data_IF_286034123388
#
_entry.id   IF_286034123388
#
_cell.length_a   1.000
_cell.length_b   1.000
_cell.length_c   1.000
_cell.angle_alpha   90.00
_cell.angle_beta   90.00
_cell.angle_gamma   90.00
#
_symmetry.space_group_name_H-M   'P 1'
#
loop_
_entity.id
_entity.type
_entity.pdbx_description
1 polymer ?
#
# COMPACT_ATOMS: atom_id res chain seq x y z
N UNK A 1 15.56 17.47 14.05
CA UNK A 1 14.65 16.60 14.81
C UNK A 1 14.09 15.37 14.53
N UNK A 2 13.56 14.74 13.43
CA UNK A 2 12.77 13.46 13.06
C UNK A 2 14.09 11.87 14.05
N UNK A 3 15.46 12.66 13.12
CA UNK A 3 16.89 11.80 13.21
C UNK A 3 16.96 11.43 14.50
N UNK A 4 16.92 12.28 15.36
CA UNK A 4 17.65 12.27 16.76
C UNK A 4 16.20 11.98 17.74
N UNK A 5 15.16 12.20 17.19
CA UNK A 5 14.15 10.85 17.85
C UNK A 5 13.81 9.71 17.61
N UNK A 6 14.00 9.11 16.30
CA UNK A 6 14.00 8.05 16.05
C UNK A 6 15.94 7.34 16.81
N UNK A 7 16.75 7.88 16.67
CA UNK A 7 17.96 7.31 17.51
C UNK A 7 17.63 7.20 18.93
N UNK A 8 16.86 8.15 19.52
CA UNK A 8 16.74 7.80 20.90
C UNK A 8 15.50 6.93 21.34
N UNK A 9 14.68 6.55 20.20
CA UNK A 9 13.77 5.24 20.88
C UNK A 9 14.61 3.82 20.41
N UNK A 10 15.41 4.47 19.36
CA UNK A 10 16.48 2.92 18.96
C UNK A 10 17.42 2.87 20.22
N UNK A 11 18.17 3.69 20.69
CA UNK A 11 18.73 3.82 21.94
C UNK A 11 18.46 3.35 23.19
N UNK A 12 16.80 3.58 22.98
CA UNK A 12 16.36 3.69 24.47
C UNK A 12 15.65 2.00 24.44
N UNK A 13 15.39 1.43 23.13
CA UNK A 13 15.09 0.30 23.03
C UNK A 13 16.18 -0.91 23.34
N UNK A 14 17.41 -0.72 22.60
CA UNK A 14 18.25 -1.17 22.81
C UNK A 14 18.97 -1.29 24.93
N UNK A 15 18.80 -0.29 25.55
CA UNK A 15 19.15 -0.02 27.12
C UNK A 15 17.99 -0.99 27.46
N UNK A 16 16.74 -1.02 27.06
CA UNK A 16 15.61 -1.66 27.73
C UNK A 16 15.39 -3.36 27.51
N UNK A 17 15.90 -3.53 26.04
CA UNK A 17 16.55 -4.93 26.07
C UNK A 17 17.89 -5.39 26.92
N UNK A 18 18.51 -4.74 27.82
CA UNK A 18 20.41 -4.84 28.06
C UNK A 18 19.64 -5.07 29.65
N UNK A 19 18.54 -4.54 30.06
CA UNK A 19 18.07 -4.32 31.61
C UNK A 19 17.31 -5.74 31.63
N UNK A 20 17.78 -5.95 32.96
CA UNK A 20 17.55 -7.27 33.24
C UNK A 20 15.79 -6.91 33.95
N UNK A 21 15.52 -5.74 34.47
CA UNK A 21 14.17 -5.14 34.48
C UNK A 21 12.89 -5.18 33.48
N UNK A 22 12.74 -6.09 32.69
CA UNK A 22 11.79 -6.29 31.87
C UNK A 22 10.55 -5.42 31.80
N UNK A 23 11.06 -3.95 31.72
CA UNK A 23 9.54 -3.04 31.75
C UNK A 23 8.68 -3.20 30.20
N UNK A 24 8.50 -4.39 30.31
CA UNK A 24 7.84 -5.34 28.87
C UNK A 24 6.18 -3.61 28.15
N UNK A 25 5.59 -3.32 29.28
CA UNK A 25 4.58 -2.26 28.80
C UNK A 25 5.75 -0.61 28.11
N UNK A 26 6.90 0.00 28.72
CA UNK A 26 7.66 0.66 28.44
C UNK A 26 8.51 0.58 26.95
N UNK A 27 8.59 -0.71 26.91
CA UNK A 27 8.69 -1.29 25.43
C UNK A 27 8.11 -1.11 24.52
N UNK A 28 6.90 -1.52 24.86
CA UNK A 28 5.82 -1.99 23.64
C UNK A 28 5.28 -0.54 23.08
N UNK A 29 5.33 0.29 23.98
CA UNK A 29 5.03 1.77 23.84
C UNK A 29 5.87 2.65 23.18
N UNK A 30 6.87 2.32 23.36
CA UNK A 30 8.30 3.01 22.84
C UNK A 30 8.49 2.38 21.55
N UNK A 31 8.08 1.03 21.24
CA UNK A 31 8.28 0.46 19.77
C UNK A 31 6.97 0.90 18.51
N UNK A 32 5.57 0.97 19.91
CA UNK A 32 4.40 1.58 18.49
C UNK A 32 4.71 2.78 18.17
N UNK A 33 5.25 3.68 19.31
CA UNK A 33 5.81 5.42 18.48
C UNK A 33 6.78 4.91 18.03
N UNK A 34 7.59 4.30 17.73
CA UNK A 34 8.98 4.29 16.70
C UNK A 34 8.36 3.77 15.45
N UNK A 35 7.19 2.74 15.20
CA UNK A 35 6.76 2.44 14.17
C UNK A 35 5.82 3.16 13.33
N UNK A 36 4.57 4.03 14.39
CA UNK A 36 4.42 5.31 13.71
C UNK A 36 5.29 6.28 12.96
N UNK A 37 6.59 6.45 14.18
CA UNK A 37 7.10 7.04 13.15
C UNK A 37 7.91 6.93 11.95
N UNK A 38 8.81 6.08 12.06
CA UNK A 38 8.85 4.87 10.65
C UNK A 38 7.86 5.10 9.15
N UNK A 39 6.33 5.20 9.93
CA UNK A 39 5.36 5.24 8.78
C UNK A 39 5.30 7.14 8.35
N UNK A 40 5.15 7.92 9.10
CA UNK A 40 4.83 9.00 9.29
C UNK A 40 6.21 10.16 8.14
N UNK A 41 7.36 9.27 8.00
CA UNK A 41 8.26 9.67 7.18
C UNK A 41 7.70 8.65 5.93
N UNK A 42 7.44 9.03 4.67
CA UNK A 42 6.85 8.61 3.65
C UNK A 42 7.73 7.61 3.11
N UNK A 43 6.71 6.34 3.21
CA UNK A 43 7.50 5.21 2.47
C UNK A 43 7.78 4.99 1.62
N UNK A 44 9.28 5.63 1.18
CA UNK A 44 10.42 5.85 -0.29
C UNK A 44 10.88 4.32 -0.07
N UNK A 45 11.59 4.14 1.15
CA UNK A 45 12.72 2.73 1.14
C UNK A 45 12.34 1.63 1.93
N UNK A 46 12.53 0.64 1.14
CA UNK A 46 12.66 -0.81 1.20
C UNK A 46 13.13 -1.30 2.56
N UNK A 47 14.15 -0.34 3.27
CA UNK A 47 14.62 -0.79 4.52
C UNK A 47 13.73 -0.63 5.68
N UNK A 48 12.89 0.40 5.43
CA UNK A 48 12.13 1.29 6.81
C UNK A 48 10.92 0.22 6.20
N UNK A 49 10.69 -0.15 5.53
CA UNK A 49 9.06 -1.22 5.44
C UNK A 49 10.10 -2.37 6.06
N UNK A 50 10.79 -3.00 5.87
CA UNK A 50 11.39 -4.42 6.62
C UNK A 50 11.77 -4.27 7.90
N UNK A 51 12.40 -2.98 8.64
CA UNK A 51 12.25 -2.35 10.09
C UNK A 51 10.71 -2.28 11.05
N UNK A 52 10.04 -1.94 10.50
CA UNK A 52 8.75 -1.63 10.51
C UNK A 52 7.83 -3.52 10.64
N UNK A 53 7.79 -4.12 9.62
CA UNK A 53 7.75 -5.59 9.39
C UNK A 53 8.14 -6.00 10.71
N UNK A 54 9.57 -5.90 11.38
CA UNK A 54 9.98 -6.64 11.94
C UNK A 54 9.81 -6.12 13.15
N UNK A 55 9.44 -5.02 14.36
CA UNK A 55 8.98 -4.46 15.22
C UNK A 55 7.13 -4.86 15.26
N UNK A 56 6.30 -5.06 14.43
CA UNK A 56 5.34 -5.60 14.13
C UNK A 56 5.16 -7.14 14.45
N UNK A 57 6.21 -7.55 14.24
CA UNK A 57 6.35 -9.46 14.49
C UNK A 57 6.61 -8.96 16.07
N UNK A 58 7.64 -8.46 16.50
CA UNK A 58 8.15 -8.85 17.75
C UNK A 58 6.72 -8.03 18.79
N UNK A 59 6.18 -6.80 18.25
CA UNK A 59 4.96 -6.50 18.99
C UNK A 59 3.43 -7.64 19.05
N UNK A 60 3.26 -8.67 17.97
CA UNK A 60 2.37 -9.40 18.09
C UNK A 60 2.86 -10.72 18.83
N UNK A 61 4.52 -10.88 18.82
CA UNK A 61 4.74 -11.91 20.14
C UNK A 61 4.64 -11.47 21.48
N UNK A 62 4.80 -10.21 21.48
CA UNK A 62 4.77 -9.75 22.89
C UNK A 62 2.88 -9.88 23.52
N UNK A 63 2.18 -9.89 22.46
CA UNK A 63 0.64 -9.76 22.92
C UNK A 63 0.00 -11.00 22.69
N UNK A 64 0.68 -12.39 22.15
CA UNK A 64 0.81 -13.58 22.09
C UNK A 64 0.75 -14.26 22.95
N UNK A 65 2.72 -14.01 24.03
CA UNK A 65 3.29 -14.24 25.07
C UNK A 65 1.82 -13.49 26.39
N UNK A 66 1.20 -12.81 26.23
CA UNK A 66 0.41 -12.09 27.49
C UNK A 66 -0.72 -12.42 27.33
N UNK A 67 -1.72 -13.17 26.11
CA UNK A 67 -2.59 -13.90 26.16
C UNK A 67 -2.44 -15.55 26.77
N UNK A 68 -1.45 -16.41 26.14
CA UNK A 68 -1.10 -17.35 27.11
C UNK A 68 -1.00 -17.45 28.55
N UNK A 69 -0.52 -16.02 29.40
CA UNK A 69 -0.77 -16.06 31.04
C UNK A 69 -1.37 -15.90 31.95
N UNK A 70 -3.02 -15.72 31.09
CA UNK A 70 -4.07 -14.87 31.46
C UNK A 70 -4.57 -16.15 32.47
N UNK A 71 -4.43 -17.14 33.48
CA UNK A 71 -5.31 -17.33 34.61
C UNK A 71 -6.73 -17.35 35.04
N UNK A 72 -7.32 -17.89 35.61
CA UNK A 72 -8.97 -18.13 34.93
C UNK A 72 -9.68 -16.46 35.87
N UNK A 73 -9.22 -15.84 36.51
CA UNK A 73 -9.76 -14.98 37.46
C UNK A 73 -9.97 -13.42 37.42
N UNK A 74 -9.10 -12.86 36.42
CA UNK A 74 -9.57 -11.36 36.24
C UNK A 74 -9.47 -10.89 35.16
N UNK A 75 -10.03 -12.02 34.23
CA UNK A 75 -9.95 -11.80 32.72
C UNK A 75 -10.77 -10.72 31.77
N UNK A 76 -11.48 -10.01 32.47
CA UNK A 76 -12.32 -8.92 31.61
C UNK A 76 -11.46 -7.58 31.93
N UNK A 77 -10.65 -7.46 32.46
CA UNK A 77 -9.99 -5.79 32.83
C UNK A 77 -8.96 -6.40 32.07
N UNK A 78 -7.97 -7.00 32.64
CA UNK A 78 -6.54 -7.66 31.42
C UNK A 78 -6.83 -7.69 30.07
N UNK A 79 -8.45 -8.69 30.02
CA UNK A 79 -8.06 -8.73 28.27
C UNK A 79 -8.82 -7.58 27.34
N UNK A 80 -9.58 -6.51 28.21
CA UNK A 80 -9.92 -5.40 27.55
C UNK A 80 -8.50 -4.36 27.47
N UNK A 81 -7.45 -4.53 27.58
CA UNK A 81 -6.39 -3.64 27.92
C UNK A 81 -5.67 -4.19 26.41
N UNK A 82 -5.46 -5.56 26.53
CA UNK A 82 -4.81 -6.61 25.73
C UNK A 82 -5.67 -6.52 24.37
N UNK A 83 -6.54 -6.68 24.23
CA UNK A 83 -7.23 -6.31 23.04
C UNK A 83 -7.52 -4.93 22.30
N UNK A 84 -7.04 -3.50 23.04
CA UNK A 84 -6.66 -2.27 23.03
C UNK A 84 -5.48 -2.28 22.63
N UNK A 85 -4.36 -3.06 22.78
CA UNK A 85 -2.85 -3.03 22.55
C UNK A 85 -3.33 -3.92 21.08
N UNK A 86 -3.49 -5.29 21.17
CA UNK A 86 -3.69 -5.83 20.12
C UNK A 86 -3.91 -5.03 18.49
N UNK A 87 -5.19 -3.71 18.93
CA UNK A 87 -6.21 -3.32 17.90
C UNK A 87 -4.99 -2.08 17.67
N UNK A 88 -3.99 -1.66 18.65
CA UNK A 88 -2.83 -0.50 17.89
C UNK A 88 -1.80 -1.39 16.98
N UNK A 89 -1.80 -3.10 17.25
CA UNK A 89 -0.36 -3.16 16.55
C UNK A 89 -1.37 -3.55 14.71
N UNK A 90 -2.40 -3.93 15.12
CA UNK A 90 -3.31 -4.40 13.71
C UNK A 90 -3.64 -3.09 12.80
N UNK A 91 -3.60 -1.65 13.63
CA UNK A 91 -3.67 -0.35 13.11
C UNK A 91 -2.16 -0.28 12.22
N UNK A 92 -1.40 0.01 12.94
CA UNK A 92 0.03 -0.19 12.13
C UNK A 92 0.38 -0.74 11.24
N UNK A 93 -0.10 -2.29 11.13
CA UNK A 93 -0.02 -3.60 10.28
C UNK A 93 -0.93 -3.03 8.41
N UNK A 94 -1.70 -2.64 9.11
CA UNK A 94 -2.94 -1.98 8.41
C UNK A 94 -2.61 -0.88 7.51
N UNK A 95 -1.57 -0.01 7.97
CA UNK A 95 -0.69 0.93 7.18
C UNK A 95 0.37 0.63 6.53
N UNK A 96 0.93 -0.19 7.37
CA UNK A 96 2.22 -1.17 6.72
C UNK A 96 1.70 -1.57 5.25
N UNK A 97 0.50 -2.37 5.56
CA UNK A 97 0.17 -3.02 4.13
C UNK A 97 -0.61 -2.03 2.91
N UNK A 98 -1.10 -1.49 3.64
CA UNK A 98 -1.83 0.32 2.53
C UNK A 98 -0.85 0.39 2.04
N UNK A 99 0.69 1.13 2.08
CA UNK A 99 1.58 1.02 1.43
C UNK A 99 2.10 0.13 0.64
N UNK A 100 2.00 -0.85 0.67
CA UNK A 100 2.34 -2.47 0.05
C UNK A 100 1.41 -2.67 -1.10
N UNK A 101 0.87 -1.72 -0.93
CA UNK A 101 -0.71 -2.63 -1.69
C UNK A 101 -1.16 -3.93 -1.82
N UNK A 102 -0.96 -4.61 -0.56
CA UNK A 102 -1.40 -5.94 -0.11
C UNK A 102 -2.89 -6.44 0.10
N UNK A 103 -3.82 -6.09 -1.13
CA UNK A 103 -5.36 -6.51 -0.40
C UNK A 103 -5.57 -7.62 -0.11
N UNK A 104 -4.65 -8.29 -0.17
CA UNK A 104 -5.68 -9.82 0.18
C UNK A 104 -4.63 -9.87 1.93
N UNK A 105 -3.80 -9.30 2.06
CA UNK A 105 -3.34 -9.39 3.91
C UNK A 105 -3.95 -8.46 4.46
N UNK A 106 -4.66 -7.22 3.95
CA UNK A 106 -5.25 -5.96 4.26
C UNK A 106 -6.69 -6.69 4.50
N UNK A 107 -7.16 -7.55 3.38
CA UNK A 107 -8.90 -8.17 4.78
C UNK A 107 -8.69 -8.95 5.10
N UNK A 108 -7.63 -10.05 5.11
CA UNK A 108 -7.52 -10.81 6.36
C UNK A 108 -7.11 -10.09 7.46
N UNK A 109 -6.64 -9.22 7.51
CA UNK A 109 -6.38 -8.10 8.96
C UNK A 109 -7.44 -7.26 9.33
N UNK A 110 -8.64 -6.80 8.49
CA UNK A 110 -9.39 -6.70 8.86
C UNK A 110 -10.55 -7.35 9.53
N UNK A 111 -10.79 -8.70 9.04
CA UNK A 111 -11.89 -9.59 9.16
C UNK A 111 -10.85 -9.71 11.30
N UNK A 112 -9.47 -10.26 10.79
CA UNK A 112 -8.87 -10.25 12.18
C UNK A 112 -9.43 -9.08 13.69
N UNK A 113 -9.32 -7.77 12.73
CA UNK A 113 -9.67 -6.43 13.73
C UNK A 113 -11.25 -6.25 14.34
N UNK A 114 -11.92 -7.17 13.37
CA UNK A 114 -13.48 -6.69 13.50
C UNK A 114 -13.70 -8.09 14.34
N UNK A 115 -13.12 -8.76 14.96
CA UNK A 115 -13.28 -9.63 16.22
C UNK A 115 -12.79 -9.06 17.36
N UNK A 116 -11.95 -8.71 17.47
CA UNK A 116 -11.38 -7.90 18.73
C UNK A 116 -12.41 -6.86 18.85
N UNK A 117 -12.75 -7.46 20.56
CA UNK A 117 -13.63 -6.28 21.34
C UNK A 117 -13.35 -5.52 22.49
N UNK A 118 -12.46 -4.24 22.06
CA UNK A 118 -11.76 -3.26 22.69
C UNK A 118 -12.61 -2.88 23.79
N UNK A 119 -12.61 -2.69 24.97
CA UNK A 119 -13.54 -1.40 25.93
C UNK A 119 -13.64 -0.68 25.66
N UNK A 120 -12.32 0.71 25.11
CA UNK A 120 -12.05 1.64 24.76
C UNK A 120 -11.11 1.51 23.49
N UNK A 121 -11.39 2.21 22.16
CA UNK A 121 -10.50 2.06 21.69
C UNK A 121 -10.18 3.77 21.39
N UNK A 122 -8.95 4.05 21.00
CA UNK A 122 -8.53 5.08 20.29
C UNK A 122 -9.38 5.57 19.16
N UNK A 123 -9.96 6.77 18.98
CA UNK A 123 -10.59 7.18 17.77
C UNK A 123 -9.86 7.12 16.73
N UNK A 124 -8.83 7.68 16.39
CA UNK A 124 -7.99 7.68 15.45
C UNK A 124 -7.21 6.34 14.70
N UNK A 125 -7.51 5.58 15.85
CA UNK A 125 -7.18 3.74 15.38
C UNK A 125 -8.19 3.35 15.18
N UNK A 126 -9.63 3.50 15.26
CA UNK A 126 -10.61 2.99 14.69
C UNK A 126 -10.98 3.43 13.10
N UNK A 127 -10.90 4.54 13.42
CA UNK A 127 -10.92 5.16 12.39
C UNK A 127 -9.57 5.02 10.87
N UNK A 128 -8.60 4.44 11.01
CA UNK A 128 -7.82 3.49 10.23
C UNK A 128 -8.21 2.39 9.69
N UNK A 129 -8.94 1.82 10.75
CA UNK A 129 -9.44 0.72 10.15
C UNK A 129 -10.47 0.53 9.35
N UNK A 130 -11.81 1.99 10.11
CA UNK A 130 -12.62 2.19 9.26
C UNK A 130 -12.49 2.41 7.88
N UNK A 131 -11.60 3.14 7.59
CA UNK A 131 -10.87 3.78 6.47
C UNK A 131 -10.54 2.83 5.32
N UNK A 132 -9.78 1.63 5.74
CA UNK A 132 -9.27 0.37 5.05
C UNK A 132 -10.55 -0.42 4.85
N UNK A 133 -11.25 -0.55 5.48
CA UNK A 133 -12.13 -1.45 5.65
C UNK A 133 -13.04 -0.83 4.23
N UNK A 134 -13.55 0.37 4.66
CA UNK A 134 -14.25 1.25 3.45
C UNK A 134 -13.21 1.09 2.05
N UNK A 135 -12.72 1.37 1.99
CA UNK A 135 -11.62 0.78 0.82
C UNK A 135 -11.56 -0.03 -0.31
N UNK A 136 -11.63 -0.95 1.07
CA UNK A 136 -11.94 -2.94 0.69
C UNK A 136 -13.41 -3.04 -0.35
N UNK A 137 -14.33 -2.64 0.56
CA UNK A 137 -15.35 -2.69 0.09
C UNK A 137 -16.28 -1.64 -0.99
N UNK A 138 -15.47 -0.69 -1.37
CA UNK A 138 -15.55 -0.14 -2.47
C UNK A 138 -14.55 -0.81 -3.56
N UNK A 139 -13.58 -0.92 -3.29
CA UNK A 139 -12.86 -1.91 -4.56
C UNK A 139 -13.39 -3.38 -4.41
N UNK A 140 -14.19 -3.94 -3.99
CA UNK A 140 -14.94 -5.06 -4.07
C UNK A 140 -16.33 -5.11 -4.69
N UNK A 141 -17.12 -4.01 -4.26
CA UNK A 141 -18.15 -3.80 -5.06
C UNK A 141 -17.77 -2.79 -6.57
N UNK A 142 -16.44 -2.07 -7.03
CA UNK A 142 -16.21 -1.94 -7.98
C UNK A 142 -15.91 -3.07 -9.01
N UNK A 143 -15.36 -4.23 -8.55
CA UNK A 143 -15.38 -5.51 -8.97
C UNK A 143 -16.54 -5.72 -9.40
N UNK A 144 -17.50 -5.71 -8.90
CA UNK A 144 -18.71 -6.07 -9.48
C UNK A 144 -19.53 -5.14 -9.76
N UNK A 145 -19.15 -4.37 -10.66
CA UNK A 145 -19.95 -3.35 -11.65
C UNK A 145 -20.48 -3.97 -12.88
N UNK A 146 -20.96 -3.95 -13.22
CA UNK A 146 -21.70 -4.94 -14.57
C UNK A 146 -21.09 -3.96 -15.56
N UNK A 147 -19.93 -4.62 -16.79
CA UNK A 147 -19.39 -3.93 -18.15
C UNK A 147 -20.08 -2.89 -18.71
N UNK A 148 -21.54 -2.99 -18.15
CA UNK A 148 -22.29 -1.82 -19.30
C UNK A 148 -22.18 -0.31 -18.56
N UNK A 149 -22.61 -0.82 -17.38
CA UNK A 149 -22.40 0.46 -15.89
C UNK A 149 -21.15 1.30 -16.39
N UNK A 150 -19.36 -0.07 -16.25
CA UNK A 150 -18.44 0.83 -16.16
C UNK A 150 -18.32 1.34 -17.59
N UNK A 151 -18.55 1.00 -18.73
CA UNK A 151 -19.06 2.19 -19.79
C UNK A 151 -19.51 2.87 -19.89
N UNK A 152 -20.59 3.04 -19.64
CA UNK A 152 -21.80 4.12 -18.89
C UNK A 152 -20.54 5.38 -18.08
N UNK A 153 -20.25 4.84 -17.17
CA UNK A 153 -19.16 5.91 -16.65
C UNK A 153 -18.01 6.30 -17.13
N UNK A 154 -17.41 5.63 -17.89
CA UNK A 154 -15.98 6.02 -18.72
C UNK A 154 -16.34 6.86 -19.40
N UNK A 155 -17.84 6.84 -20.70
CA UNK A 155 -18.24 7.14 -21.83
C UNK A 155 -18.18 8.73 -20.55
N UNK A 156 -18.67 8.54 -19.75
CA UNK A 156 -19.53 10.07 -18.84
C UNK A 156 -17.94 10.90 -18.89
N UNK A 157 -17.23 10.13 -18.07
CA UNK A 157 -16.04 10.68 -17.47
C UNK A 157 -14.74 11.20 -19.27
N UNK A 158 -15.27 10.73 -20.38
CA UNK A 158 -14.72 10.99 -21.20
C UNK A 158 -14.96 12.56 -21.85
N UNK A 159 -16.52 12.35 -21.77
CA UNK A 159 -17.51 13.63 -22.48
C UNK A 159 -17.46 14.65 -21.51
N UNK A 160 -16.84 14.76 -20.19
CA UNK A 160 -16.54 15.78 -19.14
C UNK A 160 -14.85 15.81 -19.57
N UNK A 161 -13.85 15.71 -19.96
CA UNK A 161 -12.67 15.71 -20.15
C UNK A 161 -11.95 15.26 -18.88
N UNK A 162 -12.47 14.85 -17.55
CA UNK A 162 -11.38 14.12 -17.08
C UNK A 162 -10.50 13.43 -17.48
N UNK A 163 -10.89 12.04 -18.31
CA UNK A 163 -10.54 11.46 -19.19
C UNK A 163 -9.89 11.46 -20.49
N UNK A 164 -8.97 11.76 -20.84
CA UNK A 164 -8.57 11.66 -22.22
C UNK A 164 -8.41 10.45 -22.78
N UNK A 165 -9.16 9.86 -23.43
CA UNK A 165 -8.99 8.66 -24.32
C UNK A 165 -10.63 8.14 -24.88
N UNK A 166 -10.44 7.33 -25.87
CA UNK A 166 -11.70 6.76 -26.68
C UNK A 166 -11.52 5.12 -26.14
N UNK A 167 -13.14 4.76 -26.25
CA UNK A 167 -13.91 3.51 -25.48
C UNK A 167 -14.14 2.87 -26.70
N UNK A 168 -13.38 1.60 -26.96
CA UNK A 168 -13.67 0.46 -27.63
C UNK A 168 -14.77 -0.20 -27.22
N UNK A 169 -15.71 -0.41 -27.74
CA UNK A 169 -16.97 -0.97 -27.29
C UNK A 169 -17.15 -1.90 -27.18
N UNK A 170 -16.54 -2.83 -28.47
CA UNK A 170 -16.27 -3.58 -29.40
C UNK A 170 -15.05 -4.94 -28.03
N UNK A 171 -14.16 -4.21 -27.97
CA UNK A 171 -13.14 -5.19 -27.38
C UNK A 171 -13.25 -4.38 -25.95
N UNK A 172 -14.25 -3.89 -25.59
CA UNK A 172 -13.92 -3.40 -24.41
C UNK A 172 -12.57 -2.93 -23.91
N UNK A 173 -11.85 -2.10 -24.99
CA UNK A 173 -10.55 -1.26 -23.90
C UNK A 173 -10.81 0.36 -24.34
N UNK A 174 -10.27 0.70 -22.84
CA UNK A 174 -9.79 2.68 -22.81
C UNK A 174 -8.71 2.46 -23.45
N UNK A 175 -8.98 3.23 -24.76
CA UNK A 175 -7.85 3.76 -25.53
C UNK A 175 -7.27 5.29 -24.85
N UNK A 176 -6.77 5.59 -24.18
CA UNK A 176 -5.85 6.45 -23.41
C UNK A 176 -5.23 7.67 -24.98
N UNK A 177 -4.98 8.69 -24.79
CA UNK A 177 -4.38 9.67 -25.64
C UNK A 177 -2.71 9.53 -25.43
N UNK A 178 -1.87 9.08 -26.15
CA UNK A 178 -0.53 8.92 -25.51
C UNK A 178 -0.44 10.72 -24.94
N UNK A 179 0.37 10.68 -24.02
CA UNK A 179 1.05 11.49 -22.95
C UNK A 179 2.06 12.89 -23.86
N UNK A 180 2.04 13.95 -23.77
CA UNK A 180 2.84 14.88 -24.38
C UNK A 180 4.47 14.43 -24.88
N UNK A 181 4.89 13.61 -23.93
CA UNK A 181 6.32 13.09 -23.85
C UNK A 181 6.39 11.97 -24.65
N UNK A 182 5.17 11.48 -25.18
CA UNK A 182 5.22 9.82 -26.07
C UNK A 182 5.23 10.19 -27.34
N UNK A 183 4.41 11.26 -27.72
CA UNK A 183 4.08 12.32 -29.08
C UNK A 183 6.00 12.32 -29.68
N UNK A 184 6.64 12.73 -28.75
CA UNK A 184 8.08 13.52 -29.22
C UNK A 184 9.09 11.74 -29.45
N UNK A 185 8.67 10.66 -28.73
CA UNK A 185 9.21 9.13 -29.05
C UNK A 185 8.33 8.96 -30.25
N UNK A 186 7.10 8.92 -30.53
CA UNK A 186 6.54 8.67 -32.23
C UNK A 186 6.83 8.91 -33.32
N UNK A 187 7.12 10.69 -32.94
CA UNK A 187 8.23 11.49 -34.10
C UNK A 187 8.80 11.31 -34.34
N UNK A 188 10.05 10.49 -33.25
CA UNK A 188 11.07 10.14 -33.76
C UNK A 188 11.03 8.84 -33.85
N UNK A 189 10.65 7.50 -33.93
CA UNK A 189 10.41 6.29 -34.20
C UNK A 189 10.12 6.71 -35.90
N UNK A 190 8.51 7.74 -36.45
CA UNK A 190 8.48 7.77 -37.77
C UNK A 190 9.48 8.40 -38.67
N UNK A 191 10.50 9.09 -37.64
CA UNK A 191 11.76 9.55 -38.87
C UNK A 191 12.40 8.77 -38.93
N UNK A 192 12.88 7.73 -38.41
CA UNK A 192 13.43 6.45 -38.36
C UNK A 192 13.22 5.48 -39.50
N UNK A 193 11.70 5.21 -39.77
CA UNK A 193 10.80 4.67 -40.41
C UNK A 193 11.08 5.10 -41.86
N UNK A 194 10.87 6.80 -42.32
CA UNK A 194 10.98 7.14 -43.47
C UNK A 194 12.61 7.06 -43.84
N UNK A 195 13.41 7.17 -42.84
CA UNK A 195 14.91 7.31 -43.26
C UNK A 195 15.42 5.80 -43.50
N UNK A 196 14.75 4.73 -42.53
CA UNK A 196 15.42 2.96 -43.69
C UNK A 196 14.13 3.25 -44.62
N UNK A 197 12.95 3.44 -45.18
CA UNK A 197 12.21 3.38 -46.36
C UNK A 197 13.19 3.95 -47.69
N UNK A 198 14.24 5.17 -46.96
CA UNK A 198 14.85 6.12 -48.33
C UNK A 198 15.57 5.38 -48.57
N UNK A 199 16.70 4.87 -47.58
CA UNK A 199 17.88 3.81 -47.57
C UNK A 199 17.21 2.73 -48.76
N UNK A 200 15.94 1.74 -48.25
CA UNK A 200 15.27 0.67 -49.08
C UNK A 200 15.35 1.11 -50.33
N UNK A 201 15.04 2.19 -50.78
CA UNK A 201 14.72 2.50 -52.15
C UNK A 201 16.10 2.81 -52.80
N UNK A 202 16.76 3.81 -52.29
CA UNK A 202 18.51 4.17 -52.61
C UNK A 202 18.96 2.72 -52.77
N UNK A 203 18.96 1.56 -52.15
CA UNK A 203 19.34 0.46 -52.63
C UNK A 203 18.12 -0.24 -53.08
N UNK A 204 17.15 -0.09 -53.57
CA UNK A 204 16.13 -1.15 -54.50
C UNK A 204 17.09 -0.49 -56.02
N UNK A 205 17.08 1.31 -56.04
CA UNK A 205 17.59 1.34 -57.30
C UNK A 205 18.88 1.20 -57.77
N UNK A 206 19.64 0.94 -57.05
CA UNK A 206 20.94 0.15 -57.19
C UNK A 206 21.20 -1.43 -57.67
N UNK A 207 20.33 -2.05 -56.65
CA UNK A 207 20.68 -3.39 -57.08
C UNK A 207 19.28 -4.12 -58.40
N UNK A 208 18.87 -3.24 -58.82
CA UNK A 208 17.74 -3.13 -59.87
C UNK A 208 18.05 -2.03 -60.75
N UNK A 209 19.29 -1.95 -61.63
CA UNK A 209 18.93 -0.76 -62.67
C UNK A 209 18.24 -1.50 -63.75
N UNK A 210 17.28 -0.88 -64.27
CA UNK A 210 16.46 -1.32 -65.17
C UNK A 210 17.47 -2.17 -66.36
N UNK A 211 16.82 -3.28 -66.80
CA UNK A 211 17.61 -3.79 -67.74
C UNK A 211 17.27 -2.94 -69.02
N UNK A 212 17.89 -1.85 -69.62
CA UNK A 212 17.90 -1.25 -70.95
C UNK A 212 18.66 -2.68 -71.68
#
# INVERSE_FOLDING_TARGET
>A
AWAILQQFYETTLATLQQNESRNERLWFKTNLKLGNLLFDRRMDSTKQSMQLLRIVKELLASCEANAAAVDDDDVATTGLKHDSQLLEVYALQIQLYTVQKDNKKLVELYEKALRVKPGVAHPRIVGVIRECGGKMHMMQELNGIDRQEVEHILAALVLDGKVQGRIDQVNGLLVLRPHKSEEKLVGALNQWTHSLEKLRRQLHDKLLPEAA
#
